data_IF_439371005953
#
_entry.id   IF_439371005953
#
_cell.length_a   1.000
_cell.length_b   1.000
_cell.length_c   1.000
_cell.angle_alpha   90.00
_cell.angle_beta   90.00
_cell.angle_gamma   90.00
#
_symmetry.space_group_name_H-M   'P 1'
#
loop_
_entity.id
_entity.type
_entity.pdbx_description
1 polymer ?
#
# COMPACT_ATOMS: atom_id res chain seq x y z
N UNK A 1 13.40 65.62 27.43
CA UNK A 1 11.62 65.35 28.48
C UNK A 1 11.02 64.62 27.06
N UNK A 2 10.54 63.53 27.26
CA UNK A 2 10.48 62.91 28.00
C UNK A 2 10.26 61.12 27.63
N UNK A 3 11.09 60.31 28.17
CA UNK A 3 10.81 58.74 27.95
C UNK A 3 9.53 58.15 28.24
N UNK A 4 9.40 57.11 27.17
CA UNK A 4 8.67 55.56 28.18
C UNK A 4 9.04 54.99 27.03
N UNK A 5 9.69 54.35 28.00
CA UNK A 5 10.03 52.09 27.71
C UNK A 5 8.37 51.68 27.89
N UNK A 6 8.61 50.48 27.50
CA UNK A 6 7.70 49.05 27.67
C UNK A 6 7.06 48.86 26.68
N UNK A 7 6.48 47.55 26.09
CA UNK A 7 7.24 46.39 26.31
C UNK A 7 6.92 45.03 25.32
N UNK A 8 7.61 44.01 25.67
CA UNK A 8 7.76 42.94 24.94
C UNK A 8 6.95 41.82 24.92
N UNK A 9 6.11 41.22 23.82
CA UNK A 9 5.50 39.63 24.37
C UNK A 9 4.50 39.34 22.93
N UNK A 10 4.30 38.36 22.64
CA UNK A 10 4.66 37.15 22.99
C UNK A 10 4.58 36.04 21.59
N UNK A 11 5.35 35.31 21.27
CA UNK A 11 5.36 34.41 20.66
C UNK A 11 4.87 33.33 20.53
N UNK A 12 3.68 32.58 20.35
CA UNK A 12 3.10 31.23 20.45
C UNK A 12 3.99 30.16 20.37
N UNK A 13 4.57 29.44 21.26
CA UNK A 13 4.89 28.23 21.08
C UNK A 13 3.61 26.99 20.74
N UNK A 14 3.55 26.77 19.52
CA UNK A 14 2.80 25.70 18.75
C UNK A 14 3.90 24.33 19.03
N UNK A 15 3.39 23.56 19.81
CA UNK A 15 3.95 22.62 20.24
C UNK A 15 3.26 21.43 19.79
N UNK A 16 3.91 20.55 19.25
CA UNK A 16 2.98 19.29 18.33
C UNK A 16 3.49 18.22 18.44
N UNK A 17 2.88 17.33 19.87
CA UNK A 17 3.07 16.42 20.48
C UNK A 17 3.10 15.28 19.62
N UNK A 18 4.20 14.50 19.53
CA UNK A 18 4.33 12.93 18.84
C UNK A 18 3.94 11.90 19.84
N UNK A 19 3.19 11.46 19.05
CA UNK A 19 3.10 10.13 19.92
C UNK A 19 4.02 8.84 20.16
N UNK A 20 3.84 8.46 21.50
CA UNK A 20 5.22 7.16 21.88
C UNK A 20 4.46 5.98 21.13
N UNK A 21 5.56 5.53 20.52
CA UNK A 21 5.42 4.29 20.41
C UNK A 21 6.12 3.33 20.68
N UNK A 22 5.84 2.57 21.95
CA UNK A 22 6.51 1.50 22.49
C UNK A 22 6.86 0.06 22.00
N UNK A 23 7.94 -0.35 21.45
CA UNK A 23 8.06 -1.61 20.80
C UNK A 23 8.52 -2.94 22.02
N UNK A 24 7.04 -3.86 21.82
CA UNK A 24 7.04 -5.08 22.77
C UNK A 24 7.62 -6.08 21.82
N UNK A 25 8.88 -6.13 22.62
CA UNK A 25 9.81 -7.63 22.33
C UNK A 25 9.34 -9.18 22.59
N UNK A 26 8.70 -10.04 21.18
CA UNK A 26 8.88 -11.42 21.56
C UNK A 26 9.66 -11.96 20.51
N UNK A 27 10.71 -12.37 20.83
CA UNK A 27 11.32 -13.27 20.31
C UNK A 27 10.59 -14.72 19.56
N UNK A 28 10.49 -15.07 18.48
CA UNK A 28 10.44 -16.64 18.10
C UNK A 28 10.74 -16.79 16.45
N UNK A 29 11.93 -17.39 16.66
CA UNK A 29 12.42 -17.49 15.26
C UNK A 29 11.75 -18.85 14.70
N UNK A 30 11.36 -18.53 13.12
CA UNK A 30 11.11 -19.80 12.39
C UNK A 30 11.42 -19.20 11.20
N UNK A 31 12.49 -19.39 10.90
CA UNK A 31 13.27 -19.67 9.27
C UNK A 31 11.95 -19.58 8.02
N UNK A 32 11.26 -18.52 7.57
CA UNK A 32 10.48 -19.03 6.47
C UNK A 32 11.46 -18.51 4.96
N UNK A 33 11.47 -19.22 4.33
CA UNK A 33 12.24 -18.99 3.29
C UNK A 33 11.52 -17.65 2.06
N UNK A 34 12.43 -16.53 2.30
CA UNK A 34 11.93 -15.14 1.81
C UNK A 34 11.98 -15.01 0.23
N UNK A 35 10.71 -15.44 -0.17
CA UNK A 35 10.04 -15.23 -1.56
C UNK A 35 10.25 -13.45 -1.41
N UNK A 36 10.94 -12.82 -2.25
CA UNK A 36 11.25 -11.58 -2.49
C UNK A 36 10.16 -10.72 -2.26
N UNK A 37 9.38 -10.47 -1.42
CA UNK A 37 8.10 -9.25 -1.27
C UNK A 37 8.75 -8.18 -1.96
N UNK A 38 7.63 -8.06 -3.20
CA UNK A 38 7.24 -7.21 -4.03
C UNK A 38 6.39 -6.45 -3.49
N UNK A 39 7.07 -5.38 -2.79
CA UNK A 39 6.74 -3.96 -2.08
C UNK A 39 5.33 -3.20 -3.27
N UNK A 40 4.34 -3.52 -3.20
CA UNK A 40 3.53 -2.61 -3.85
C UNK A 40 3.06 -0.88 -3.68
N UNK A 41 2.79 -0.04 -4.03
CA UNK A 41 2.58 0.87 -4.21
C UNK A 41 1.52 1.18 -3.73
N UNK A 42 0.10 0.26 -3.56
CA UNK A 42 -0.88 0.29 -2.66
C UNK A 42 -0.89 -0.77 -1.48
N UNK A 43 -1.08 -0.27 -0.65
CA UNK A 43 -1.93 -1.30 0.45
C UNK A 43 -2.25 -2.99 -0.54
N UNK A 44 -2.75 -3.66 -0.43
CA UNK A 44 -2.93 -5.13 -0.41
C UNK A 44 -4.95 -4.42 0.22
N UNK A 45 -5.83 -4.64 -0.87
CA UNK A 45 -7.24 -3.90 -0.32
C UNK A 45 -7.47 -5.44 0.23
N UNK A 46 -8.09 -5.67 1.25
CA UNK A 46 -8.81 -6.06 1.90
C UNK A 46 -9.97 -6.61 1.52
N UNK A 47 -10.08 -7.62 0.45
CA UNK A 47 -11.42 -8.24 0.27
C UNK A 47 -12.72 -8.80 0.86
N UNK A 48 -11.99 -9.01 2.11
CA UNK A 48 -13.09 -8.80 3.57
C UNK A 48 -14.19 -7.70 3.41
N UNK A 49 -12.97 -6.43 3.56
CA UNK A 49 -14.39 -5.01 3.84
C UNK A 49 -15.25 -4.58 2.89
N UNK A 50 -14.70 -5.75 1.24
CA UNK A 50 -15.92 -5.91 0.42
C UNK A 50 -17.33 -5.09 0.63
N UNK A 51 -18.44 -4.69 0.56
CA UNK A 51 -19.64 -4.46 0.51
C UNK A 51 -20.48 -5.71 0.14
N UNK A 52 -19.93 -6.45 -1.09
CA UNK A 52 -20.49 -7.89 -1.49
C UNK A 52 -19.95 -8.95 0.20
N UNK A 53 -18.24 -8.75 0.29
CA UNK A 53 -17.71 -9.93 1.18
C UNK A 53 -18.61 -9.66 3.04
N UNK A 54 -18.58 -8.69 3.46
CA UNK A 54 -19.89 -8.36 4.46
C UNK A 54 -21.32 -8.19 4.56
N UNK A 55 -21.72 -7.79 3.14
CA UNK A 55 -23.04 -8.65 3.02
C UNK A 55 -23.00 -9.75 3.13
N UNK A 56 -22.39 -10.60 2.18
CA UNK A 56 -21.99 -12.36 2.37
C UNK A 56 -22.09 -12.80 4.03
N UNK A 57 -21.17 -12.30 4.64
CA UNK A 57 -21.15 -12.40 5.79
C UNK A 57 -22.37 -12.82 6.85
N UNK A 58 -23.27 -11.55 6.64
CA UNK A 58 -23.98 -10.43 7.48
C UNK A 58 -25.34 -11.46 7.44
N UNK A 59 -25.38 -12.13 6.07
CA UNK A 59 -26.49 -13.26 5.64
C UNK A 59 -26.02 -14.37 6.20
N UNK A 60 -24.75 -15.33 5.96
CA UNK A 60 -24.58 -16.45 6.80
C UNK A 60 -24.83 -16.07 8.04
N UNK A 61 -24.38 -15.00 8.52
CA UNK A 61 -24.57 -15.22 10.92
C UNK A 61 -26.16 -14.83 10.59
N UNK A 62 -27.46 -14.58 9.97
CA UNK A 62 -28.34 -14.04 10.06
C UNK A 62 -28.80 -12.40 10.40
N UNK A 63 -27.80 -12.07 10.32
CA UNK A 63 -27.33 -10.26 10.96
C UNK A 63 -28.03 -9.26 9.44
N UNK A 64 -29.02 -8.33 9.96
CA UNK A 64 -29.55 -7.72 9.08
C UNK A 64 -28.55 -7.28 8.21
N UNK A 65 -28.97 -6.82 6.71
CA UNK A 65 -28.28 -6.50 5.70
C UNK A 65 -29.08 -5.54 4.57
N UNK A 66 -27.94 -4.67 4.34
CA UNK A 66 -28.21 -3.49 2.88
C UNK A 66 -27.81 -4.73 2.00
N UNK A 67 -29.04 -4.76 1.08
CA UNK A 67 -29.46 -5.15 -0.40
C UNK A 67 -28.43 -4.21 -1.77
N UNK A 68 -27.90 -5.05 -2.85
CA UNK A 68 -27.85 -3.95 -3.93
C UNK A 68 -28.87 -2.94 -4.27
N UNK A 69 -30.08 -2.94 -3.81
CA UNK A 69 -31.02 -2.16 -4.54
C UNK A 69 -31.46 -1.12 -3.04
N UNK A 70 -30.57 -1.25 -2.27
CA UNK A 70 -30.15 -0.50 -0.91
C UNK A 70 -31.69 -0.46 0.04
N UNK A 71 -31.78 -1.29 0.02
CA UNK A 71 -33.09 -2.16 0.86
C UNK A 71 -32.87 -3.00 1.98
N UNK A 72 -33.10 -2.56 2.81
CA UNK A 72 -32.96 -3.12 4.68
C UNK A 72 -33.81 -4.18 4.73
N UNK A 73 -32.62 -5.63 5.08
CA UNK A 73 -33.48 -6.67 5.14
C UNK A 73 -33.12 -7.04 6.53
N UNK A 74 -34.06 -7.25 7.74
CA UNK A 74 -33.87 -7.07 8.70
C UNK A 74 -33.19 -8.47 9.45
N UNK A 75 -33.13 -8.84 10.63
CA UNK A 75 -32.10 -10.10 10.99
C UNK A 75 -33.01 -11.87 10.73
N UNK A 76 -32.29 -12.49 10.34
CA UNK A 76 -32.87 -13.81 9.77
C UNK A 76 -34.39 -14.73 11.17
N UNK A 77 -35.13 -14.53 10.67
CA UNK A 77 -36.31 -15.35 11.45
C UNK A 77 -37.31 -16.31 11.20
N UNK A 78 -37.71 -16.93 12.12
CA UNK A 78 -38.51 -18.54 11.35
C UNK A 78 -39.77 -17.97 10.33
N UNK A 79 -39.79 -18.36 9.60
CA UNK A 79 -40.64 -18.32 8.69
C UNK A 79 -42.28 -18.58 8.81
N UNK A 80 -43.33 -18.24 7.87
CA UNK A 80 -44.42 -18.53 8.17
C UNK A 80 -45.02 -20.33 8.35
N UNK A 81 -45.79 -20.35 8.87
CA UNK A 81 -45.96 -21.67 9.07
C UNK A 81 -46.61 -22.60 8.24
N UNK A 82 -46.16 -23.78 7.75
CA UNK A 82 -46.36 -24.48 6.41
C UNK A 82 -47.51 -24.95 6.33
N UNK A 83 -48.40 -25.38 6.86
CA UNK A 83 -49.83 -25.46 7.34
C UNK A 83 -49.90 -26.74 6.72
N UNK A 84 -49.10 -27.80 6.84
CA UNK A 84 -48.83 -29.32 6.00
C UNK A 84 -50.14 -30.39 7.06
N UNK A 85 -50.49 -31.07 6.30
CA UNK A 85 -51.01 -32.68 6.69
C UNK A 85 -50.07 -33.01 7.42
N UNK A 86 -48.10 -33.05 7.45
CA UNK A 86 -47.97 -33.62 8.65
C UNK A 86 -47.88 -32.87 10.28
N UNK A 87 -48.22 -31.78 10.50
CA UNK A 87 -48.61 -30.72 11.18
C UNK A 87 -46.90 -30.43 12.08
N UNK A 88 -46.12 -29.99 10.86
CA UNK A 88 -44.80 -29.98 11.04
C UNK A 88 -44.62 -28.54 12.39
N UNK A 89 -45.11 -27.62 12.36
CA UNK A 89 -45.17 -26.47 13.40
C UNK A 89 -45.93 -27.05 14.81
N UNK A 90 -46.56 -28.22 14.63
CA UNK A 90 -46.97 -28.54 15.99
C UNK A 90 -46.06 -29.19 16.85
N UNK A 91 -44.89 -29.64 16.24
CA UNK A 91 -44.23 -30.99 16.72
C UNK A 91 -42.92 -29.43 17.19
N UNK A 92 -43.18 -28.43 17.48
CA UNK A 92 -41.98 -27.51 17.58
C UNK A 92 -43.19 -26.13 18.33
N UNK A 93 -44.12 -26.29 19.42
CA UNK A 93 -45.00 -25.52 19.76
C UNK A 93 -44.02 -24.57 20.61
N UNK A 94 -43.21 -24.44 21.20
CA UNK A 94 -41.99 -23.74 22.33
C UNK A 94 -41.26 -23.04 21.31
N UNK A 95 -41.77 -21.62 21.79
CA UNK A 95 -41.34 -20.52 20.51
C UNK A 95 -39.22 -20.63 21.05
N UNK A 96 -38.96 -20.81 21.87
CA UNK A 96 -37.52 -20.97 22.49
C UNK A 96 -37.18 -22.37 21.52
N UNK A 97 -37.38 -23.02 21.45
CA UNK A 97 -36.55 -24.09 20.69
C UNK A 97 -36.60 -23.98 19.24
N UNK A 98 -37.70 -22.73 18.62
CA UNK A 98 -37.79 -22.50 17.20
C UNK A 98 -36.32 -21.40 17.49
N UNK A 99 -36.67 -20.71 18.36
CA UNK A 99 -35.55 -19.37 18.59
C UNK A 99 -34.15 -20.07 18.51
N UNK A 100 -33.94 -21.09 19.19
CA UNK A 100 -32.59 -21.52 19.16
C UNK A 100 -32.35 -22.81 17.78
N UNK A 101 -32.90 -23.14 17.37
CA UNK A 101 -32.62 -23.61 16.02
C UNK A 101 -31.80 -22.66 15.41
N UNK A 102 -32.40 -21.41 15.22
CA UNK A 102 -32.13 -20.24 14.57
C UNK A 102 -30.75 -19.86 14.80
N UNK A 103 -30.77 -19.43 15.60
CA UNK A 103 -29.27 -19.17 16.90
C UNK A 103 -28.04 -20.11 16.71
N UNK A 104 -28.38 -21.26 16.67
CA UNK A 104 -27.34 -22.32 16.53
C UNK A 104 -27.13 -22.25 14.63
N UNK A 105 -28.26 -22.16 13.95
CA UNK A 105 -27.73 -22.09 12.79
C UNK A 105 -26.95 -20.95 11.81
N UNK A 106 -27.39 -20.02 12.99
CA UNK A 106 -26.90 -18.77 12.46
C UNK A 106 -25.44 -18.25 13.06
N UNK A 107 -25.35 -19.21 14.16
CA UNK A 107 -23.89 -19.37 14.42
C UNK A 107 -22.64 -20.24 13.90
N UNK A 108 -23.10 -20.83 12.61
CA UNK A 108 -22.38 -21.23 11.92
C UNK A 108 -21.28 -20.28 11.30
N UNK A 109 -22.23 -19.27 10.88
CA UNK A 109 -21.26 -18.44 10.52
C UNK A 109 -20.94 -18.03 9.01
N UNK A 110 -20.79 -19.42 8.42
CA UNK A 110 -19.89 -19.52 6.90
C UNK A 110 -21.27 -19.99 5.80
N UNK A 111 -21.45 -20.17 4.41
CA UNK A 111 -22.49 -20.32 4.14
C UNK A 111 -22.47 -21.89 3.18
N UNK A 112 -20.91 -22.21 3.30
CA UNK A 112 -20.75 -23.72 3.06
C UNK A 112 -20.79 -24.42 4.39
N UNK A 113 -20.34 -24.22 5.63
CA UNK A 113 -21.13 -25.16 6.44
C UNK A 113 -21.93 -25.50 6.87
N UNK A 114 -22.97 -23.98 6.49
CA UNK A 114 -24.16 -23.75 6.68
C UNK A 114 -25.22 -25.32 5.52
N UNK A 115 -24.25 -25.07 4.72
CA UNK A 115 -25.34 -26.04 3.03
C UNK A 115 -25.01 -27.36 3.46
N UNK A 116 -23.43 -27.59 4.11
CA UNK A 116 -23.00 -28.96 4.66
C UNK A 116 -24.04 -29.78 5.77
N UNK A 117 -24.19 -28.43 6.73
CA UNK A 117 -25.50 -28.78 8.19
C UNK A 117 -26.86 -29.27 7.50
N UNK A 118 -27.14 -28.21 6.34
CA UNK A 118 -28.29 -28.54 5.80
C UNK A 118 -28.47 -30.07 4.93
N UNK A 119 -27.53 -30.03 4.34
CA UNK A 119 -27.14 -31.57 3.93
C UNK A 119 -27.31 -32.92 4.28
N UNK A 120 -26.83 -32.71 5.57
CA UNK A 120 -26.64 -34.04 6.70
C UNK A 120 -28.33 -34.03 7.14
N UNK A 121 -29.13 -33.27 6.72
CA UNK A 121 -30.71 -33.17 7.31
C UNK A 121 -31.49 -33.73 6.50
N UNK A 122 -31.13 -34.01 4.82
CA UNK A 122 -31.42 -34.32 3.66
C UNK A 122 -31.00 -36.21 3.50
N UNK A 123 -31.89 -36.54 3.22
CA UNK A 123 -32.02 -37.92 2.76
C UNK A 123 -32.68 -38.00 1.53
N UNK A 124 -31.96 -38.73 0.68
CA UNK A 124 -32.58 -39.06 -0.72
C UNK A 124 -32.71 -40.81 -1.48
N UNK A 125 -34.18 -40.89 -1.49
CA UNK A 125 -34.24 -41.99 -1.70
C UNK A 125 -35.02 -42.00 -3.34
N UNK A 126 -34.86 -42.92 -4.00
CA UNK A 126 -35.18 -43.92 -5.35
C UNK A 126 -36.48 -43.59 -4.96
N UNK A 127 -37.00 -43.10 -6.35
CA UNK A 127 -38.88 -42.95 -5.98
C UNK A 127 -39.02 -44.43 -6.75
N UNK A 128 -40.28 -44.87 -5.47
CA UNK A 128 -41.17 -46.27 -5.86
C UNK A 128 -41.79 -45.87 -7.33
N UNK A 129 -41.68 -46.41 -7.84
CA UNK A 129 -42.98 -47.06 -8.73
C UNK A 129 -44.18 -46.57 -8.78
N UNK A 130 -45.37 -45.85 -9.71
CA UNK A 130 -46.32 -45.49 -9.20
C UNK A 130 -47.23 -46.99 -8.79
N UNK A 131 -48.18 -47.22 -8.05
CA UNK A 131 -49.04 -48.76 -7.50
C UNK A 131 -50.17 -49.28 -8.79
N UNK A 132 -50.49 -47.80 -9.96
CA UNK A 132 -51.37 -47.70 -10.71
C UNK A 132 -50.39 -47.01 -11.73
N UNK A 133 -51.42 -47.72 -12.99
CA UNK A 133 -50.23 -46.53 -14.48
C UNK A 133 -51.69 -45.17 -14.19
N UNK A 134 -51.04 -44.10 -14.08
CA UNK A 134 -51.73 -42.84 -14.59
C UNK A 134 -51.91 -42.58 -15.97
N UNK A 135 -52.87 -42.40 -16.22
CA UNK A 135 -53.81 -41.96 -17.62
C UNK A 135 -53.40 -42.50 -18.71
N UNK A 136 -53.88 -42.21 -20.05
CA UNK A 136 -53.52 -43.14 -21.49
C UNK A 136 -52.85 -41.94 -21.83
N UNK A 137 -51.78 -41.11 -21.41
CA UNK A 137 -50.44 -40.05 -21.80
C UNK A 137 -49.26 -40.05 -21.41
N UNK A 138 -48.38 -40.94 -22.06
CA UNK A 138 -47.54 -40.77 -21.36
C UNK A 138 -46.25 -39.91 -21.79
N UNK A 139 -46.13 -38.84 -22.97
CA UNK A 139 -45.47 -38.38 -23.23
C UNK A 139 -45.09 -37.00 -22.68
N UNK A 140 -45.47 -36.34 -21.36
CA UNK A 140 -45.83 -35.17 -20.71
C UNK A 140 -45.57 -35.43 -19.24
N UNK A 141 -45.29 -36.59 -18.81
CA UNK A 141 -45.16 -36.45 -17.24
C UNK A 141 -43.70 -36.62 -16.96
N UNK A 142 -43.22 -35.88 -15.96
CA UNK A 142 -41.86 -35.88 -14.83
C UNK A 142 -41.90 -36.31 -14.34
N UNK A 143 -41.40 -37.83 -14.62
CA UNK A 143 -40.63 -38.75 -13.51
C UNK A 143 -40.16 -38.00 -12.67
N UNK A 144 -40.21 -38.44 -11.68
CA UNK A 144 -39.51 -37.82 -10.38
C UNK A 144 -38.93 -39.01 -10.02
N UNK A 145 -37.89 -39.02 -10.59
CA UNK A 145 -36.81 -40.22 -10.59
C UNK A 145 -36.15 -39.91 -8.35
N UNK A 146 -36.20 -39.54 -7.50
CA UNK A 146 -36.12 -39.49 -6.14
C UNK A 146 -37.08 -38.40 -5.33
N UNK A 147 -37.03 -38.98 -4.12
CA UNK A 147 -37.93 -38.44 -3.10
C UNK A 147 -36.86 -38.14 -2.37
N UNK A 148 -37.23 -36.83 -1.77
CA UNK A 148 -36.31 -36.24 -0.28
C UNK A 148 -37.17 -35.99 0.60
N UNK A 149 -36.38 -36.65 1.57
CA UNK A 149 -36.79 -36.82 3.11
C UNK A 149 -36.04 -35.39 3.89
N UNK A 150 -36.96 -34.90 4.54
CA UNK A 150 -36.03 -34.09 5.24
C UNK A 150 -36.59 -33.75 6.88
N UNK A 151 -35.41 -33.82 7.63
CA UNK A 151 -35.29 -33.87 9.16
C UNK A 151 -34.93 -32.96 10.06
N UNK A 152 -35.25 -32.45 11.28
CA UNK A 152 -34.61 -31.75 12.38
C UNK A 152 -34.59 -32.31 13.09
N UNK A 153 -33.18 -31.67 14.22
CA UNK A 153 -33.12 -32.60 15.13
C UNK A 153 -33.43 -31.50 16.55
N UNK A 154 -34.29 -32.68 17.38
CA UNK A 154 -34.71 -31.41 18.74
C UNK A 154 -33.69 -31.33 19.63
N UNK A 155 -34.45 -30.87 20.69
CA UNK A 155 -33.45 -30.97 21.76
C UNK A 155 -32.51 -32.01 22.36
N UNK A 156 -33.16 -33.05 22.27
CA UNK A 156 -32.47 -34.25 22.82
C UNK A 156 -32.18 -35.04 21.09
N UNK A 157 -31.48 -34.87 20.48
CA UNK A 157 -30.97 -34.81 19.33
C UNK A 157 -31.74 -36.07 18.33
N UNK A 158 -33.14 -36.41 19.02
CA UNK A 158 -33.92 -37.46 17.96
C UNK A 158 -34.22 -36.35 16.45
N UNK A 159 -34.27 -37.03 15.84
CA UNK A 159 -34.81 -36.42 14.27
C UNK A 159 -36.14 -36.55 14.00
N UNK A 160 -36.64 -35.17 13.99
CA UNK A 160 -38.32 -35.10 13.33
C UNK A 160 -38.21 -34.92 11.88
N UNK A 161 -39.02 -35.56 11.11
CA UNK A 161 -39.54 -35.49 10.22
C UNK A 161 -40.17 -34.52 9.69
N UNK A 162 -40.01 -33.53 8.85
CA UNK A 162 -40.72 -32.46 8.24
C UNK A 162 -41.14 -32.40 7.18
N UNK A 163 -41.89 -31.06 6.34
CA UNK A 163 -42.02 -31.04 5.09
C UNK A 163 -40.94 -29.98 4.16
N UNK A 164 -40.52 -29.73 3.22
CA UNK A 164 -39.56 -28.96 2.59
C UNK A 164 -40.31 -27.72 3.11
N UNK A 165 -41.17 -27.16 2.99
CA UNK A 165 -41.86 -25.84 3.58
C UNK A 165 -41.48 -25.68 5.18
N UNK A 166 -41.70 -26.68 6.03
CA UNK A 166 -41.14 -26.15 7.06
C UNK A 166 -39.48 -26.55 7.07
N UNK A 167 -39.23 -27.34 6.60
CA UNK A 167 -37.49 -27.28 6.91
C UNK A 167 -37.02 -26.06 6.14
N UNK A 168 -37.37 -25.32 5.41
CA UNK A 168 -37.13 -24.14 4.85
C UNK A 168 -37.32 -22.57 5.70
N UNK A 169 -38.41 -22.87 5.91
CA UNK A 169 -38.95 -21.80 7.18
C UNK A 169 -38.73 -22.11 8.85
N UNK A 170 -38.21 -23.18 9.44
CA UNK A 170 -38.22 -23.09 10.58
C UNK A 170 -36.39 -23.05 10.25
N UNK A 171 -35.38 -23.10 9.72
CA UNK A 171 -33.91 -22.68 9.38
C UNK A 171 -33.77 -20.79 8.72
N UNK A 172 -35.43 -19.85 8.51
CA UNK A 172 -35.72 -19.31 8.05
C UNK A 172 -34.62 -18.94 6.34
N UNK A 173 -34.82 -20.00 5.86
CA UNK A 173 -34.30 -19.92 3.84
C UNK A 173 -35.12 -19.81 3.26
N UNK A 174 -34.73 -19.81 2.43
CA UNK A 174 -35.89 -19.96 0.82
C UNK A 174 -35.90 -21.34 -0.02
N UNK A 175 -36.93 -21.75 -0.11
CA UNK A 175 -37.42 -23.34 -0.51
C UNK A 175 -36.15 -22.94 -1.50
N UNK A 176 -36.07 -22.40 -2.55
CA UNK A 176 -35.07 -23.07 -3.25
C UNK A 176 -33.64 -23.27 -3.28
N UNK A 177 -33.44 -22.86 -2.13
CA UNK A 177 -32.27 -23.02 -1.25
C UNK A 177 -32.08 -24.44 -0.97
N UNK A 178 -33.43 -24.89 -0.45
CA UNK A 178 -33.87 -26.41 0.12
C UNK A 178 -33.62 -27.38 -1.36
N UNK A 179 -33.91 -26.66 -2.59
CA UNK A 179 -34.34 -27.62 -3.93
C UNK A 179 -32.64 -27.73 -4.32
N UNK A 180 -31.91 -26.64 -4.39
CA UNK A 180 -30.57 -26.94 -4.64
C UNK A 180 -30.45 -28.06 -3.77
N UNK A 181 -29.78 -28.00 -2.87
CA UNK A 181 -29.27 -28.89 -2.10
C UNK A 181 -29.76 -29.99 -2.10
N UNK A 182 -30.85 -30.39 -2.28
CA UNK A 182 -31.82 -31.77 -2.46
C UNK A 182 -31.42 -32.16 -4.35
N UNK A 183 -31.03 -31.60 -5.17
CA UNK A 183 -30.28 -31.89 -6.25
C UNK A 183 -29.10 -32.29 -6.22
N UNK A 184 -28.45 -31.72 -5.41
CA UNK A 184 -26.82 -32.10 -5.00
C UNK A 184 -26.80 -33.14 -4.54
N UNK A 185 -27.44 -33.64 -3.53
CA UNK A 185 -27.56 -34.73 -2.51
C UNK A 185 -27.95 -35.71 -3.90
N UNK A 186 -29.05 -35.63 -4.93
CA UNK A 186 -29.23 -36.91 -5.57
C UNK A 186 -28.49 -37.01 -6.80
N UNK A 187 -27.70 -36.04 -7.11
CA UNK A 187 -26.52 -35.68 -8.21
C UNK A 187 -25.19 -36.88 -8.05
N UNK A 188 -25.30 -37.94 -6.56
CA UNK A 188 -24.18 -39.00 -6.31
C UNK A 188 -23.00 -38.57 -6.60
N UNK A 189 -22.35 -37.22 -6.53
CA UNK A 189 -21.01 -36.65 -6.00
C UNK A 189 -21.29 -36.37 -4.37
N UNK A 190 -20.40 -36.92 -3.52
CA UNK A 190 -20.23 -36.61 -2.86
C UNK A 190 -18.84 -35.50 -2.24
N UNK A 191 -19.49 -34.71 -3.16
CA UNK A 191 -18.70 -32.90 -2.71
C UNK A 191 -19.82 -32.22 -1.97
N UNK A 192 -18.65 -31.62 -1.06
CA UNK A 192 -19.17 -30.77 0.25
C UNK A 192 -19.61 -29.53 -0.64
N UNK A 193 -20.56 -28.39 -0.92
CA UNK A 193 -21.17 -27.73 -1.09
C UNK A 193 -20.40 -26.33 -1.29
N UNK A 194 -20.02 -26.06 -2.68
CA UNK A 194 -18.73 -25.23 -3.22
C UNK A 194 -19.67 -23.48 -3.33
N UNK A 195 -18.76 -22.53 -2.73
CA UNK A 195 -19.48 -21.68 -3.04
C UNK A 195 -19.84 -20.78 -4.31
N UNK A 196 -20.30 -20.98 -5.33
CA UNK A 196 -20.49 -20.04 -6.51
C UNK A 196 -21.06 -18.69 -6.55
N UNK A 197 -21.30 -18.27 -6.11
CA UNK A 197 -22.11 -17.30 -5.54
C UNK A 197 -21.17 -15.70 -6.54
N UNK A 198 -21.21 -15.12 -7.51
CA UNK A 198 -20.94 -14.40 -8.06
C UNK A 198 -19.10 -14.76 -8.93
N UNK A 199 -19.29 -16.30 -8.90
CA UNK A 199 -18.70 -16.27 -10.11
C UNK A 199 -18.95 -16.92 -11.12
N UNK A 200 -18.72 -16.62 -12.34
CA UNK A 200 -19.38 -16.50 -13.59
C UNK A 200 -17.93 -16.83 -14.57
N UNK A 201 -17.88 -17.38 -15.65
CA UNK A 201 -16.94 -17.94 -16.50
C UNK A 201 -17.08 -17.15 -17.55
N UNK A 202 -18.08 -16.85 -18.26
CA UNK A 202 -18.46 -16.11 -19.11
C UNK A 202 -18.03 -14.29 -18.96
N UNK A 203 -16.89 -14.10 -19.59
CA UNK A 203 -16.24 -12.84 -19.56
C UNK A 203 -15.72 -12.45 -20.84
N UNK A 204 -16.56 -11.79 -21.67
CA UNK A 204 -16.23 -12.17 -22.91
C UNK A 204 -15.42 -10.51 -23.49
N UNK A 205 -15.45 -9.81 -22.44
CA UNK A 205 -14.77 -8.47 -22.66
C UNK A 205 -13.47 -8.49 -21.34
N UNK A 206 -12.71 -10.04 -20.97
CA UNK A 206 -11.62 -10.06 -20.04
C UNK A 206 -10.44 -9.62 -21.17
N UNK A 207 -9.65 -8.98 -20.84
CA UNK A 207 -8.39 -9.20 -21.46
C UNK A 207 -7.20 -10.61 -21.44
N UNK A 208 -7.20 -10.81 -22.38
CA UNK A 208 -6.37 -12.28 -22.58
C UNK A 208 -4.98 -12.19 -21.79
N UNK A 209 -4.63 -13.20 -21.57
CA UNK A 209 -2.86 -13.31 -20.73
C UNK A 209 -2.32 -13.07 -21.52
N UNK A 210 -2.14 -13.22 -22.61
CA UNK A 210 -1.19 -12.89 -23.79
C UNK A 210 -0.91 -11.47 -24.33
N UNK A 211 -2.11 -10.69 -23.81
CA UNK A 211 -1.94 -9.32 -24.08
C UNK A 211 -1.66 -8.60 -23.15
N UNK A 212 -1.50 -9.56 -21.84
CA UNK A 212 -1.50 -8.44 -20.42
C UNK A 212 0.29 -8.86 -19.99
N UNK A 213 0.50 -9.87 -20.89
CA UNK A 213 2.40 -10.31 -21.03
C UNK A 213 3.15 -9.60 -21.56
N UNK A 214 2.47 -8.55 -22.33
CA UNK A 214 2.72 -8.03 -23.61
C UNK A 214 2.95 -6.74 -22.88
N UNK A 215 1.81 -5.81 -22.42
CA UNK A 215 1.93 -4.81 -21.38
C UNK A 215 2.93 -4.90 -20.37
N UNK A 216 3.34 -6.29 -19.88
CA UNK A 216 4.23 -6.65 -18.50
C UNK A 216 5.49 -6.35 -19.14
N UNK A 217 5.61 -6.97 -20.61
CA UNK A 217 7.45 -6.82 -21.22
C UNK A 217 7.34 -5.30 -21.60
N UNK A 218 6.76 -4.58 -22.33
CA UNK A 218 6.71 -3.25 -22.29
C UNK A 218 7.03 -2.97 -21.50
N UNK A 219 6.45 -2.54 -20.01
CA UNK A 219 7.01 -1.75 -19.30
C UNK A 219 8.69 -2.36 -18.49
N UNK A 220 8.87 -3.31 -18.27
CA UNK A 220 9.85 -3.98 -17.90
C UNK A 220 11.25 -3.70 -18.91
N UNK A 221 10.64 -3.08 -20.04
CA UNK A 221 12.11 -2.66 -21.37
C UNK A 221 12.51 -1.40 -21.10
N UNK A 222 11.85 -0.78 -20.38
CA UNK A 222 12.32 0.49 -19.98
C UNK A 222 13.56 0.55 -18.94
N UNK A 223 14.87 1.60 -19.16
CA UNK A 223 15.49 1.36 -18.23
C UNK A 223 15.31 1.94 -16.91
N UNK A 224 15.89 1.08 -15.61
CA UNK A 224 15.58 1.57 -14.27
C UNK A 224 16.39 2.09 -13.58
N UNK A 225 16.52 2.84 -12.42
CA UNK A 225 17.82 3.26 -11.91
C UNK A 225 17.65 3.33 -10.36
N UNK A 226 18.14 2.82 -9.61
CA UNK A 226 17.91 2.92 -8.09
C UNK A 226 18.16 4.23 -7.71
N UNK A 227 17.95 5.11 -6.37
CA UNK A 227 17.64 5.74 -5.59
C UNK A 227 19.50 5.96 -5.10
N UNK A 228 20.40 6.58 -5.25
CA UNK A 228 21.50 6.63 -4.77
C UNK A 228 21.65 6.84 -3.75
N UNK A 229 20.97 7.84 -2.94
CA UNK A 229 21.07 7.63 -1.48
C UNK A 229 20.23 6.88 -0.69
N UNK A 230 19.64 5.92 -0.60
CA UNK A 230 18.80 5.27 -0.42
C UNK A 230 18.70 3.37 -0.30
N UNK A 231 19.92 3.25 -0.85
CA UNK A 231 20.03 1.87 -1.60
C UNK A 231 20.45 0.88 -0.51
N UNK A 232 20.51 1.04 0.56
CA UNK A 232 20.06 0.73 1.58
C UNK A 232 18.64 0.04 2.13
N UNK A 233 18.14 1.48 2.33
CA UNK A 233 16.61 1.53 2.35
C UNK A 233 15.34 1.30 1.90
N UNK A 234 15.69 1.23 0.55
CA UNK A 234 14.93 1.01 -0.22
C UNK A 234 15.10 0.15 -1.57
N UNK A 235 15.81 -0.94 -1.34
CA UNK A 235 15.95 -1.50 -2.86
C UNK A 235 15.18 -2.41 -3.45
N UNK A 236 13.85 -2.05 -3.15
CA UNK A 236 12.83 -3.05 -3.73
C UNK A 236 11.78 -1.64 -4.80
N UNK A 237 12.57 -0.26 -4.72
CA UNK A 237 11.86 0.63 -5.20
C UNK A 237 13.02 1.33 -6.70
N UNK A 238 12.03 0.96 -7.62
CA UNK A 238 12.75 1.41 -9.20
C UNK A 238 12.32 2.92 -9.30
N UNK A 239 13.00 3.77 -10.23
CA UNK A 239 12.83 5.05 -10.96
C UNK A 239 12.72 4.66 -12.22
N UNK A 240 12.56 5.20 -13.12
CA UNK A 240 12.20 5.27 -14.38
C UNK A 240 12.85 6.68 -14.77
N UNK A 241 12.89 7.33 -16.09
CA UNK A 241 13.26 8.55 -16.12
C UNK A 241 12.27 9.76 -15.88
N UNK A 242 12.90 10.79 -15.76
CA UNK A 242 12.23 11.98 -15.46
C UNK A 242 11.08 12.64 -16.31
N UNK A 243 11.90 11.91 -17.80
CA UNK A 243 11.03 12.71 -18.78
C UNK A 243 9.62 11.18 -19.05
N UNK A 244 9.41 10.52 -18.38
CA UNK A 244 8.62 9.43 -18.55
C UNK A 244 7.24 9.96 -17.48
N UNK A 245 6.11 9.18 -17.97
CA UNK A 245 5.47 9.01 -17.21
C UNK A 245 4.00 7.98 -17.79
N UNK A 246 3.02 7.22 -17.23
CA UNK A 246 2.15 6.43 -17.44
C UNK A 246 1.90 6.58 -18.72
N UNK A 247 1.25 8.10 -19.36
CA UNK A 247 0.42 7.91 -20.49
C UNK A 247 1.15 8.11 -21.48
N UNK A 248 2.99 8.87 -20.99
CA UNK A 248 3.78 8.80 -22.36
C UNK A 248 4.17 7.33 -23.31
N UNK A 249 4.43 6.36 -21.56
CA UNK A 249 4.45 4.52 -21.79
C UNK A 249 3.08 4.25 -22.48
N UNK A 250 2.00 4.43 -22.21
CA UNK A 250 1.12 3.90 -23.10
C UNK A 250 1.25 4.04 -24.48
N UNK A 251 1.68 5.63 -24.74
CA UNK A 251 1.70 6.33 -25.96
C UNK A 251 2.80 5.39 -26.75
N UNK A 252 4.08 4.65 -26.23
CA UNK A 252 5.25 4.60 -26.99
C UNK A 252 4.78 2.66 -26.35
N UNK A 253 4.07 2.47 -26.19
CA UNK A 253 3.14 0.98 -26.25
C UNK A 253 2.78 1.10 -27.47
N UNK A 254 1.49 1.78 -27.78
CA UNK A 254 0.53 2.08 -29.19
C UNK A 254 1.36 2.03 -30.22
N UNK A 255 2.53 2.80 -29.96
CA UNK A 255 3.14 2.79 -31.10
C UNK A 255 4.04 1.87 -31.36
N UNK A 256 4.76 0.95 -30.22
CA UNK A 256 5.36 0.02 -30.57
C UNK A 256 5.12 -1.19 -31.05
N UNK A 257 3.62 -1.54 -30.80
CA UNK A 257 2.25 -2.61 -31.49
C UNK A 257 1.37 -1.68 -31.93
N UNK A 258 1.68 -0.76 -32.80
CA UNK A 258 0.81 -0.33 -34.00
C UNK A 258 0.13 -1.58 -34.99
N UNK A 259 1.21 -2.33 -35.06
CA UNK A 259 0.70 -3.04 -36.63
C UNK A 259 -0.10 -4.28 -35.82
N UNK A 260 0.29 -4.62 -34.23
CA UNK A 260 -1.08 -5.78 -33.57
C UNK A 260 -2.35 -5.10 -33.20
N UNK A 261 -3.43 -5.36 -33.92
CA UNK A 261 -4.91 -5.10 -34.41
C UNK A 261 -5.51 -5.56 -32.39
N UNK A 262 -4.68 -6.12 -31.82
CA UNK A 262 -5.61 -7.04 -30.60
C UNK A 262 -4.88 -5.79 -29.35
N UNK A 263 -3.19 -5.19 -29.62
CA UNK A 263 -2.54 -4.76 -28.75
C UNK A 263 -3.33 -2.99 -28.44
N UNK A 264 -3.87 -2.67 -30.22
CA UNK A 264 -4.64 -1.60 -29.75
C UNK A 264 -6.03 -1.00 -29.18
N UNK A 265 -6.40 -2.45 -29.00
CA UNK A 265 -8.01 -2.70 -28.06
C UNK A 265 -7.27 -2.38 -26.40
N UNK A 266 -6.21 -2.36 -25.83
CA UNK A 266 -5.63 -1.61 -24.65
C UNK A 266 -6.43 -0.49 -24.60
N UNK A 267 -7.23 0.03 -23.39
CA UNK A 267 -6.97 1.14 -23.07
C UNK A 267 -6.11 1.82 -21.84
N UNK A 268 -5.72 3.20 -21.87
CA UNK A 268 -4.92 3.55 -21.22
C UNK A 268 -5.63 3.47 -19.38
N UNK A 269 -6.81 2.81 -19.47
CA UNK A 269 -7.33 3.07 -18.11
C UNK A 269 -6.53 1.41 -17.56
N UNK A 270 -6.86 0.51 -18.06
CA UNK A 270 -6.40 -0.88 -18.23
C UNK A 270 -4.63 -0.74 -17.50
N UNK A 271 -4.16 -0.34 -18.59
CA UNK A 271 -2.57 -0.15 -18.98
C UNK A 271 -1.70 0.62 -17.30
N UNK A 272 -2.28 1.49 -17.10
CA UNK A 272 -2.37 2.42 -16.00
C UNK A 272 -2.54 1.60 -14.66
N UNK A 273 -3.83 1.06 -14.44
CA UNK A 273 -4.11 -0.48 -13.30
C UNK A 273 -3.12 -1.04 -13.62
N UNK A 274 -2.93 -1.65 -14.41
CA UNK A 274 -1.85 -2.99 -14.68
C UNK A 274 -0.38 -2.08 -13.93
N UNK A 275 -0.34 -1.31 -14.49
CA UNK A 275 1.56 -0.12 -14.16
C UNK A 275 1.34 -0.49 -12.63
N UNK A 276 0.07 -0.06 -12.12
CA UNK A 276 -0.06 0.61 -10.51
C UNK A 276 -0.11 -1.18 -9.32
N UNK A 277 -0.40 -1.78 -9.83
CA UNK A 277 -0.93 -2.98 -9.47
C UNK A 277 0.05 -3.78 -9.26
N UNK A 278 1.36 -3.92 -10.42
CA UNK A 278 2.56 -5.16 -10.51
C UNK A 278 3.66 -4.38 -10.67
N UNK A 279 3.79 -2.99 -10.86
CA UNK A 279 5.12 -2.31 -10.96
C UNK A 279 5.35 -1.23 -9.76
N UNK A 280 6.16 -1.49 -8.55
CA UNK A 280 6.92 -0.36 -7.78
C UNK A 280 7.60 0.73 -8.44
N UNK A 281 7.30 1.43 -9.46
CA UNK A 281 8.31 1.80 -10.26
C UNK A 281 7.74 3.64 -10.37
N UNK A 282 8.80 4.02 -9.40
CA UNK A 282 8.49 5.90 -9.56
C UNK A 282 8.98 6.88 -10.91
N UNK A 283 8.86 7.74 -11.04
CA UNK A 283 9.62 8.44 -11.81
C UNK A 283 10.48 9.33 -11.24
N UNK A 284 12.09 9.33 -11.87
CA UNK A 284 12.94 10.19 -11.47
C UNK A 284 12.48 11.37 -11.40
N UNK A 285 12.65 12.85 -10.49
CA UNK A 285 13.26 14.13 -11.06
C UNK A 285 14.42 14.17 -11.78
N UNK A 286 14.55 15.08 -12.85
CA UNK A 286 15.35 15.61 -13.60
C UNK A 286 16.38 15.38 -12.12
N UNK A 287 17.89 15.01 -12.48
CA UNK A 287 18.81 15.54 -11.05
C UNK A 287 19.47 16.70 -10.84
N UNK A 288 19.06 17.36 -9.57
CA UNK A 288 19.56 18.98 -9.90
C UNK A 288 20.62 18.22 -8.66
N UNK A 289 22.19 19.11 -8.32
CA UNK A 289 22.94 18.79 -7.67
C UNK A 289 23.63 17.73 -8.09
N UNK A 290 23.95 17.48 -9.28
CA UNK A 290 25.33 16.02 -9.59
C UNK A 290 26.31 16.09 -9.33
N UNK A 291 26.84 15.48 -8.38
CA UNK A 291 28.53 15.67 -8.77
C UNK A 291 29.03 15.55 -10.28
N UNK A 292 29.31 17.19 -10.77
CA UNK A 292 30.05 17.06 -11.80
C UNK A 292 31.47 16.23 -12.28
N UNK A 293 32.07 15.80 -11.35
CA UNK A 293 33.55 14.37 -11.46
C UNK A 293 32.15 13.41 -11.83
N UNK A 294 31.14 12.55 -11.15
CA UNK A 294 31.16 11.75 -11.64
C UNK A 294 30.13 11.65 -13.30
N UNK A 295 29.40 12.86 -12.91
CA UNK A 295 28.49 13.05 -14.62
C UNK A 295 29.93 12.95 -15.61
N UNK A 296 31.01 13.94 -15.73
CA UNK A 296 31.81 13.75 -16.51
C UNK A 296 32.49 12.50 -17.19
N UNK A 297 32.72 11.39 -15.55
CA UNK A 297 33.48 10.19 -16.07
C UNK A 297 32.32 9.21 -16.46
N UNK A 298 30.90 9.30 -16.01
CA UNK A 298 29.86 8.55 -16.88
C UNK A 298 29.12 9.04 -18.08
N UNK A 299 30.00 9.75 -18.40
CA UNK A 299 29.48 10.91 -19.73
C UNK A 299 30.46 10.02 -20.71
N UNK A 300 31.67 10.23 -20.19
CA UNK A 300 32.95 9.59 -21.32
C UNK A 300 32.72 8.02 -21.41
N UNK A 301 32.42 7.52 -20.37
CA UNK A 301 31.77 5.62 -20.24
C UNK A 301 30.95 5.47 -21.15
N UNK A 302 29.93 6.43 -21.60
CA UNK A 302 29.22 6.17 -22.65
C UNK A 302 29.19 6.19 -24.11
N UNK A 303 30.63 7.06 -24.48
CA UNK A 303 31.56 6.59 -25.66
C UNK A 303 31.43 5.31 -26.35
N UNK A 304 30.80 4.85 -27.03
CA UNK A 304 30.71 3.42 -27.88
C UNK A 304 32.64 3.74 -28.72
N UNK A 305 32.97 4.40 -28.36
CA UNK A 305 34.37 4.20 -29.14
C UNK A 305 35.37 4.54 -28.42
N UNK A 306 35.05 4.32 -26.98
CA UNK A 306 35.91 4.27 -25.70
C UNK A 306 37.20 3.09 -25.73
N UNK A 307 38.15 3.31 -25.63
CA UNK A 307 39.34 2.50 -25.80
C UNK A 307 39.24 1.23 -24.21
N UNK A 308 39.53 0.54 -24.12
CA UNK A 308 38.72 -0.44 -23.00
C UNK A 308 40.13 -0.61 -22.12
N UNK A 309 40.82 0.19 -22.09
CA UNK A 309 42.23 0.60 -21.23
C UNK A 309 41.57 1.84 -20.07
N UNK A 310 41.38 2.53 -20.95
CA UNK A 310 40.55 4.04 -20.70
C UNK A 310 39.31 3.95 -19.92
N UNK A 311 38.50 2.80 -20.24
CA UNK A 311 37.44 2.42 -19.37
C UNK A 311 37.72 1.68 -18.28
N UNK A 312 38.38 0.85 -18.38
CA UNK A 312 38.89 0.92 -16.86
C UNK A 312 39.63 1.74 -15.90
N UNK A 313 40.47 2.51 -16.35
CA UNK A 313 41.18 3.50 -15.89
C UNK A 313 39.98 4.62 -15.15
N UNK A 314 38.73 5.24 -15.74
CA UNK A 314 37.73 5.37 -15.55
C UNK A 314 36.71 5.18 -14.38
N UNK A 315 36.32 3.76 -14.66
CA UNK A 315 36.36 3.05 -13.53
C UNK A 315 36.71 2.96 -12.19
N UNK A 316 37.84 3.06 -12.39
CA UNK A 316 38.73 3.25 -10.91
C UNK A 316 38.86 4.57 -10.53
N UNK A 317 39.01 5.48 -11.08
CA UNK A 317 38.52 6.82 -10.68
C UNK A 317 37.37 6.58 -10.16
N UNK A 318 36.55 6.09 -10.94
CA UNK A 318 34.83 6.38 -10.39
C UNK A 318 34.77 5.50 -9.13
N UNK A 319 35.29 4.38 -8.83
CA UNK A 319 35.28 3.58 -7.75
C UNK A 319 36.07 4.53 -6.50
N UNK A 320 37.16 4.91 -6.69
CA UNK A 320 37.65 5.68 -5.73
C UNK A 320 37.24 6.96 -5.13
N UNK A 321 36.41 7.66 -6.20
CA UNK A 321 35.50 8.93 -5.75
C UNK A 321 34.60 8.21 -4.89
N UNK A 322 33.68 7.38 -5.21
CA UNK A 322 32.76 7.15 -4.60
C UNK A 322 32.98 6.74 -3.31
N UNK A 323 34.30 5.82 -2.66
CA UNK A 323 34.85 5.21 -1.50
C UNK A 323 35.21 6.23 -1.01
N UNK A 324 35.59 7.40 -1.22
CA UNK A 324 35.98 8.62 -0.79
C UNK A 324 34.96 9.61 -0.04
N UNK A 325 33.85 9.68 -0.86
CA UNK A 325 32.47 10.14 -0.73
C UNK A 325 31.78 9.08 0.64
N UNK A 326 31.93 7.84 0.46
CA UNK A 326 31.56 7.11 1.53
C UNK A 326 32.20 7.07 2.58
N UNK A 327 33.57 6.89 2.46
CA UNK A 327 34.16 7.34 3.57
C UNK A 327 33.75 8.55 4.75
N UNK A 328 33.63 9.63 4.16
CA UNK A 328 33.00 10.84 4.81
C UNK A 328 31.95 11.00 5.27
N UNK A 329 30.86 10.02 4.65
CA UNK A 329 29.29 9.78 5.00
C UNK A 329 29.64 8.97 6.50
N UNK A 330 30.28 7.67 6.14
CA UNK A 330 30.43 6.87 7.50
C UNK A 330 31.68 7.71 8.53
N UNK A 331 32.12 8.48 8.66
CA UNK A 331 33.03 9.35 9.56
C UNK A 331 31.81 10.08 10.12
N UNK A 332 31.39 10.84 9.75
CA UNK A 332 29.98 11.76 9.54
C UNK A 332 28.98 11.18 10.54
N UNK A 333 28.57 9.94 10.06
CA UNK A 333 27.40 8.75 10.74
C UNK A 333 27.99 8.75 12.15
N UNK A 334 29.41 8.05 12.00
CA UNK A 334 30.29 7.33 13.20
C UNK A 334 29.74 8.55 14.46
N UNK A 335 30.36 9.54 14.29
CA UNK A 335 30.19 11.01 15.06
C UNK A 335 29.40 11.26 14.99
N UNK A 336 28.04 11.51 14.81
CA UNK A 336 26.77 11.63 15.12
C UNK A 336 26.24 11.16 15.93
N UNK A 337 26.60 9.85 15.87
CA UNK A 337 26.38 9.02 16.97
C UNK A 337 27.00 8.38 18.35
N UNK A 338 28.06 9.30 18.50
CA UNK A 338 29.19 9.77 19.23
C UNK A 338 28.31 10.89 19.98
N UNK A 339 28.21 11.75 19.31
CA UNK A 339 27.81 13.29 19.94
C UNK A 339 26.52 12.84 20.43
N UNK A 340 25.53 12.20 20.26
CA UNK A 340 24.26 11.63 20.95
C UNK A 340 24.38 10.62 22.23
N UNK A 341 25.37 9.95 22.19
CA UNK A 341 25.67 9.06 23.45
C UNK A 341 26.65 10.18 24.33
N UNK A 342 27.42 11.27 24.14
CA UNK A 342 28.42 11.81 24.86
C UNK A 342 28.25 12.93 25.06
N UNK A 343 28.42 13.81 26.42
CA UNK A 343 28.08 14.93 26.82
C UNK A 343 28.99 16.03 26.25
N UNK A 344 30.04 15.50 25.87
CA UNK A 344 31.58 16.49 25.93
C UNK A 344 31.82 16.78 24.15
N UNK A 345 30.55 16.07 23.52
CA UNK A 345 31.59 15.95 21.88
C UNK A 345 29.83 16.62 21.95
N UNK A 346 30.10 17.30 20.00
CA UNK A 346 29.06 18.23 19.52
C UNK A 346 29.72 17.65 17.72
N UNK A 347 28.64 17.24 17.10
CA UNK A 347 29.06 17.46 15.58
C UNK A 347 28.40 18.26 15.04
N UNK A 348 28.88 19.46 13.73
CA UNK A 348 27.94 20.48 12.93
C UNK A 348 27.96 19.84 11.80
N UNK A 349 27.25 19.71 10.79
CA UNK A 349 27.34 20.16 9.94
C UNK A 349 26.66 21.59 9.29
N UNK A 350 27.12 21.78 8.01
CA UNK A 350 26.53 23.28 7.90
C UNK A 350 27.10 23.62 6.17
N UNK A 351 26.03 24.16 5.24
CA UNK A 351 26.15 24.48 4.07
C UNK A 351 25.31 26.07 4.07
N UNK A 352 25.30 26.26 2.62
CA UNK A 352 24.37 27.15 2.32
C UNK A 352 23.71 26.83 1.39
N UNK A 353 22.04 27.53 1.61
CA UNK A 353 21.12 26.71 0.60
C UNK A 353 21.45 27.49 -0.98
N UNK A 354 20.87 27.10 -1.58
CA UNK A 354 21.00 27.68 -3.18
C UNK A 354 20.09 29.29 -2.91
N UNK A 355 20.76 29.95 -3.27
CA UNK A 355 20.37 31.23 -3.86
C UNK A 355 19.05 31.93 -4.03
N UNK A 356 18.04 32.37 -2.98
CA UNK A 356 16.87 32.65 -3.33
C UNK A 356 16.96 34.08 -3.94
N UNK A 357 16.40 34.09 -5.24
CA UNK A 357 16.28 35.28 -5.57
C UNK A 357 14.31 36.27 -5.58
N UNK A 358 14.55 36.99 -5.08
CA UNK A 358 13.38 38.11 -4.83
C UNK A 358 13.69 39.22 -5.36
N UNK A 359 12.42 39.38 -6.34
CA UNK A 359 11.00 39.08 -6.16
C UNK A 359 11.10 37.71 -6.63
N UNK A 360 10.36 36.36 -6.37
CA UNK A 360 10.30 35.34 -7.08
C UNK A 360 8.91 36.02 -8.07
N UNK A 361 9.43 36.31 -9.37
CA UNK A 361 8.14 36.80 -10.34
C UNK A 361 8.38 35.29 -11.74
N UNK A 362 7.34 34.81 -11.97
CA UNK A 362 7.13 33.69 -12.82
C UNK A 362 7.49 34.30 -14.44
N UNK A 363 7.68 35.94 -14.75
CA UNK A 363 7.79 36.26 -15.67
C UNK A 363 9.36 36.60 -16.75
N UNK A 364 9.25 36.18 -17.93
CA UNK A 364 10.53 35.96 -18.21
C UNK A 364 10.66 37.19 -18.52
N UNK A 365 10.50 38.41 -18.39
CA UNK A 365 11.42 39.43 -18.38
C UNK A 365 12.41 39.31 -16.98
N UNK A 366 12.04 38.74 -16.06
CA UNK A 366 12.80 38.60 -15.02
C UNK A 366 13.93 37.91 -15.17
N UNK A 367 14.33 37.25 -15.94
CA UNK A 367 15.71 36.90 -16.43
C UNK A 367 16.74 38.38 -16.98
N UNK A 368 16.12 39.05 -17.54
CA UNK A 368 17.07 39.99 -17.73
C UNK A 368 16.83 41.19 -17.23
N UNK A 369 16.51 40.86 -15.69
CA UNK A 369 16.72 42.01 -14.35
C UNK A 369 17.43 41.42 -13.83
N UNK A 370 17.87 42.20 -12.87
CA UNK A 370 18.64 42.29 -11.48
C UNK A 370 17.87 41.64 -10.42
N UNK A 371 17.95 41.04 -10.13
CA UNK A 371 17.20 40.04 -8.94
C UNK A 371 18.34 40.50 -7.23
N UNK A 372 17.44 40.53 -6.48
CA UNK A 372 17.77 40.75 -5.27
C UNK A 372 18.29 39.12 -4.50
N UNK A 373 19.30 39.07 -4.17
CA UNK A 373 20.06 37.65 -3.73
C UNK A 373 19.58 37.38 -2.28
N UNK A 374 18.57 36.83 -1.67
CA UNK A 374 19.04 36.06 -0.33
C UNK A 374 19.69 34.57 -0.42
N UNK A 375 20.41 34.99 0.72
CA UNK A 375 21.71 33.85 1.30
C UNK A 375 20.92 32.70 2.67
N UNK A 376 21.14 31.71 2.82
CA UNK A 376 20.55 31.07 3.88
C UNK A 376 21.39 30.18 4.33
N UNK A 377 22.22 30.25 5.59
CA UNK A 377 23.26 29.45 6.04
C UNK A 377 22.83 28.57 7.16
N UNK A 378 22.82 27.13 6.64
CA UNK A 378 22.08 26.66 7.77
C UNK A 378 23.56 25.84 8.85
N UNK A 379 23.40 25.93 10.21
CA UNK A 379 23.88 24.89 11.05
C UNK A 379 23.16 24.05 11.39
N UNK A 380 23.38 22.71 11.52
CA UNK A 380 23.13 21.39 12.04
C UNK A 380 24.12 20.79 12.97
N UNK A 381 23.37 20.94 14.01
CA UNK A 381 23.67 20.06 15.39
C UNK A 381 23.68 18.47 15.20
N UNK A 382 24.19 17.44 15.57
CA UNK A 382 23.80 16.34 15.64
C UNK A 382 23.52 15.47 16.89
N UNK A 383 23.88 16.33 18.29
CA UNK A 383 23.86 16.02 19.16
C UNK A 383 22.47 16.58 19.47
N UNK A 384 21.96 17.82 18.86
CA UNK A 384 20.63 18.23 20.19
C UNK A 384 19.46 18.49 18.22
N UNK A 385 19.67 17.78 17.40
CA UNK A 385 19.11 17.77 15.78
C UNK A 385 18.40 18.85 15.93
N UNK A 386 19.01 19.80 15.97
CA UNK A 386 18.68 21.29 15.83
C UNK A 386 19.03 21.60 14.59
N UNK A 387 18.55 22.34 13.73
CA UNK A 387 18.86 23.10 12.26
C UNK A 387 18.82 24.71 12.61
N UNK A 388 19.84 25.63 12.15
CA UNK A 388 19.99 27.12 13.06
C UNK A 388 19.93 27.54 11.59
N UNK A 389 18.94 28.41 11.10
CA UNK A 389 18.98 29.48 9.91
C UNK A 389 19.26 30.81 9.89
N UNK A 390 20.38 31.08 9.15
CA UNK A 390 21.10 32.51 9.10
C UNK A 390 20.64 32.98 7.82
N UNK A 391 20.05 33.48 7.83
CA UNK A 391 18.95 34.47 6.81
C UNK A 391 19.62 35.79 6.50
N UNK A 392 19.96 36.17 5.22
CA UNK A 392 20.30 38.25 4.77
C UNK A 392 20.49 37.95 3.49
N UNK A 393 20.47 39.03 3.08
CA UNK A 393 19.76 39.68 1.69
C UNK A 393 21.72 40.18 1.18
N UNK A 394 21.96 40.01 -0.09
CA UNK A 394 23.17 40.50 -0.68
C UNK A 394 23.23 42.40 -0.41
N UNK A 395 22.34 42.99 -0.17
CA UNK A 395 22.97 44.02 0.53
C UNK A 395 23.33 44.44 1.80
N UNK A 396 22.93 42.86 2.80
CA UNK A 396 23.45 43.07 3.93
C UNK A 396 25.02 42.18 4.47
N UNK A 397 25.29 41.08 3.22
CA UNK A 397 26.44 40.72 3.54
C UNK A 397 26.22 39.94 1.88
N UNK A 398 27.75 39.27 1.53
CA UNK A 398 28.15 38.45 0.75
C UNK A 398 28.18 36.91 1.53
N UNK A 399 28.70 36.26 0.27
CA UNK A 399 29.12 34.73 1.09
C UNK A 399 30.76 34.70 0.80
N UNK A 400 31.38 35.47 1.41
CA UNK A 400 32.72 35.53 1.62
C UNK A 400 32.82 34.58 3.07
N UNK A 401 34.60 34.40 3.36
CA UNK A 401 34.73 33.67 4.34
C UNK A 401 33.97 34.24 5.91
N UNK A 402 33.99 35.44 6.12
CA UNK A 402 33.38 36.56 6.84
C UNK A 402 32.20 35.89 7.54
N UNK A 403 30.91 35.74 6.64
CA UNK A 403 29.92 35.12 6.67
C UNK A 403 29.89 34.43 7.50
N UNK A 404 30.51 33.09 6.98
CA UNK A 404 30.40 31.78 8.29
C UNK A 404 31.27 31.47 8.81
N UNK A 405 32.20 32.52 9.24
CA UNK A 405 32.85 32.98 10.74
C UNK A 405 32.00 33.57 11.27
N UNK A 406 31.37 34.07 11.34
CA UNK A 406 30.25 35.43 12.12
C UNK A 406 29.34 34.59 12.11
N UNK A 407 28.81 33.32 11.55
CA UNK A 407 27.57 32.58 11.90
C UNK A 407 28.16 31.65 13.08
N UNK A 408 29.16 31.16 12.94
CA UNK A 408 30.04 29.80 13.65
C UNK A 408 29.96 30.65 14.98
N UNK A 409 30.90 31.55 15.12
CA UNK A 409 31.25 32.28 16.09
C UNK A 409 30.28 32.48 17.14
N UNK A 410 28.82 33.10 16.39
CA UNK A 410 27.56 33.34 16.88
C UNK A 410 26.82 31.90 17.94
N UNK A 411 27.10 30.79 16.50
CA UNK A 411 26.60 29.52 17.18
C UNK A 411 27.84 29.27 18.95
N UNK A 412 28.50 29.25 18.60
CA UNK A 412 29.61 28.69 19.32
C UNK A 412 29.90 29.63 20.83
N UNK A 413 29.21 31.17 20.76
CA UNK A 413 29.25 32.09 21.61
C UNK A 413 27.38 31.68 22.71
N UNK A 414 26.88 31.26 21.24
CA UNK A 414 25.08 31.55 22.05
C UNK A 414 24.77 30.34 22.27
N UNK A 415 24.65 29.44 21.16
CA UNK A 415 23.99 28.37 21.04
C UNK A 415 24.48 26.93 21.53
N UNK A 416 25.91 26.51 22.02
CA UNK A 416 26.38 25.78 22.01
C UNK A 416 26.29 25.05 23.31
N UNK A 417 26.20 24.33 23.86
CA UNK A 417 26.39 23.79 25.26
C UNK A 417 27.40 23.54 25.69
N UNK A 418 28.10 24.39 26.61
CA UNK A 418 29.27 24.84 27.31
C UNK A 418 30.06 23.59 28.00
N UNK A 419 29.21 22.25 28.48
CA UNK A 419 29.87 20.93 28.23
C UNK A 419 30.53 20.43 27.15
N UNK A 420 30.51 21.09 25.90
CA UNK A 420 31.35 20.36 24.90
C UNK A 420 32.49 20.86 24.77
N UNK A 421 33.54 19.85 24.34
CA UNK A 421 35.15 20.06 24.95
C UNK A 421 35.60 19.74 23.17
N UNK A 422 34.80 18.68 22.22
CA UNK A 422 35.09 18.33 21.00
C UNK A 422 34.20 18.42 20.30
N UNK A 423 34.37 19.62 19.00
CA UNK A 423 33.74 19.67 17.92
C UNK A 423 34.45 19.13 16.60
N UNK A 424 33.67 18.19 16.33
CA UNK A 424 33.70 17.64 14.78
C UNK A 424 32.62 18.66 13.80
N UNK A 425 33.65 19.31 12.67
CA UNK A 425 33.15 19.83 11.80
C UNK A 425 33.01 19.82 10.40
N UNK A 426 32.00 19.62 9.99
CA UNK A 426 31.61 19.04 8.55
C UNK A 426 31.08 19.87 7.70
N UNK A 427 31.83 20.52 6.58
CA UNK A 427 31.06 21.50 5.44
C UNK A 427 31.37 20.67 4.28
N UNK A 428 31.03 21.77 2.81
CA UNK A 428 30.79 21.61 2.15
C UNK A 428 32.50 22.08 1.45
N UNK A 429 33.27 20.91 0.01
CA UNK A 429 34.43 21.93 -0.08
C UNK A 429 34.21 22.77 -1.47
N UNK A 430 33.40 24.03 -0.45
CA UNK A 430 33.75 25.68 -1.61
C UNK A 430 34.24 26.77 -1.09
N UNK A 431 35.95 26.58 -1.97
CA UNK A 431 36.49 27.31 -1.44
C UNK A 431 36.21 29.07 -1.29
N UNK A 432 35.67 29.66 -1.66
CA UNK A 432 34.96 30.98 -1.32
C UNK A 432 34.58 31.20 0.13
N UNK A 433 34.07 30.06 1.09
CA UNK A 433 33.48 30.00 2.42
C UNK A 433 33.99 28.98 3.35
N UNK A 434 34.61 28.41 2.68
CA UNK A 434 34.49 26.71 3.97
C UNK A 434 35.94 26.24 4.05
N UNK A 435 36.75 25.78 2.83
CA UNK A 435 37.94 25.48 2.05
C UNK A 435 38.85 26.66 1.84
N UNK A 436 39.02 27.57 3.03
CA UNK A 436 40.17 28.50 2.97
C UNK A 436 41.07 28.35 4.17
N UNK A 437 42.12 29.28 3.78
CA UNK A 437 42.96 29.58 5.46
C UNK A 437 42.31 30.12 6.28
N UNK A 438 41.32 31.07 6.29
CA UNK A 438 40.50 32.30 7.27
C UNK A 438 39.70 31.18 7.97
N UNK A 439 38.76 30.60 7.69
CA UNK A 439 38.02 29.86 8.49
C UNK A 439 38.84 28.57 9.12
N UNK A 440 39.88 28.41 8.77
CA UNK A 440 40.89 27.54 9.35
C UNK A 440 41.65 27.79 10.36
N UNK A 441 41.90 29.57 10.18
CA UNK A 441 42.82 30.67 10.95
C UNK A 441 41.69 30.64 12.22
N UNK A 442 40.33 30.54 12.19
CA UNK A 442 39.48 31.05 13.09
C UNK A 442 39.05 29.91 13.90
N UNK A 443 38.99 28.72 13.44
CA UNK A 443 38.77 27.51 14.43
C UNK A 443 40.33 27.15 15.33
N UNK A 444 41.42 27.62 14.91
CA UNK A 444 42.68 26.92 15.25
C UNK A 444 42.97 28.15 16.85
#
# INVERSE_FOLDING_TARGET
>A
MSSSDSEFGFLDEIETSADEYEPSSSSDSVEESVVPRVLKRKAPVDSRKWRAAVQKENIASGKSHITKKEMLIGPRKTGRDCKCKFGCFTKFTDAEKKNHLIKRFNAIGEKTKQDTYLLALISSRAALPPRRPLTQNPGNQRRRNFVNEYRIKNALGSNIRVCRKAFASLHGISVKRVELLAKLSNSGKTLSPTENRGKHHNRPRAIPSALTELVAYHIEGFPKEQSHYSRSDNSCKHYLSADLNVTKMYELFLEKYKDNQEAQRIKYDFYYRFFKANFNYGFGSPRTDTCQTCDRMQNELKNPDLVESRKNELITLKNVHLAKAQAFYDELKSFSKTAEETVDVDVLSFDYQQNLPLPHVPAGDVFYKRQLWVFNFCIHSAKTRKAYFFMYDEATGKKTPNEPISFLDYYFKNLMDKDVKTLYLFSDNCAAQNKNSTLLFFLI
#
